data_IF_907549577484
#
_entry.id   IF_907549577484
#
_cell.length_a   1.000
_cell.length_b   1.000
_cell.length_c   1.000
_cell.angle_alpha   90.00
_cell.angle_beta   90.00
_cell.angle_gamma   90.00
#
_symmetry.space_group_name_H-M   'P 1'
#
loop_
_entity.id
_entity.type
_entity.pdbx_description
1 polymer ?
#
# COMPACT_ATOMS: atom_id res chain seq x y z
N UNK A 1 -5.62 4.66 -15.64
CA UNK A 1 -5.88 3.09 -16.24
C UNK A 1 -5.60 1.86 -15.39
N UNK A 2 -5.64 1.05 -14.57
CA UNK A 2 -5.29 0.09 -14.11
C UNK A 2 -5.16 -1.13 -14.85
N UNK A 3 -3.82 -1.86 -15.40
CA UNK A 3 -3.30 -3.02 -15.96
C UNK A 3 -3.52 -3.83 -15.17
N UNK A 4 -3.50 -5.12 -16.40
CA UNK A 4 -3.17 -6.48 -15.43
C UNK A 4 -1.84 -6.57 -14.74
N UNK A 5 -1.93 -7.38 -13.81
CA UNK A 5 -2.21 -8.01 -12.93
C UNK A 5 -3.41 -7.40 -11.90
N UNK A 6 -2.95 -5.43 -11.63
CA UNK A 6 -3.91 -5.22 -10.85
C UNK A 6 -5.43 -5.12 -10.88
N UNK A 7 -5.64 -5.39 -12.35
CA UNK A 7 -7.17 -5.43 -12.83
C UNK A 7 -7.95 -6.89 -12.29
N UNK A 8 -7.48 -7.32 -11.71
CA UNK A 8 -7.73 -9.16 -11.56
C UNK A 8 -8.36 -8.35 -9.88
N UNK A 9 -9.74 -9.16 -9.43
CA UNK A 9 -10.34 -9.20 -8.24
C UNK A 9 -9.14 -9.80 -6.56
N UNK A 10 -8.17 -10.44 -6.97
CA UNK A 10 -7.62 -11.09 -5.51
C UNK A 10 -6.55 -9.99 -5.30
N UNK A 11 -5.82 -9.33 -6.64
CA UNK A 11 -4.74 -8.93 -5.36
C UNK A 11 -4.87 -7.41 -5.27
N UNK A 12 -3.95 -7.22 -4.18
CA UNK A 12 -4.00 -6.08 -3.73
C UNK A 12 -3.55 -4.82 -4.59
N UNK A 13 -4.29 -3.72 -5.08
CA UNK A 13 -4.12 -3.03 -5.89
C UNK A 13 -3.82 -1.76 -4.99
N UNK A 14 -2.32 -0.93 -5.64
CA UNK A 14 -2.09 0.30 -4.86
C UNK A 14 -1.89 1.72 -5.78
N UNK A 15 -2.41 2.40 -5.08
CA UNK A 15 -2.17 4.17 -5.99
C UNK A 15 -0.82 4.65 -5.58
N UNK A 16 -0.42 5.80 -6.16
CA UNK A 16 0.77 6.45 -5.41
C UNK A 16 0.73 7.71 -5.21
N UNK A 17 0.99 8.24 -4.17
CA UNK A 17 1.16 9.90 -3.55
C UNK A 17 2.02 10.08 -2.98
N UNK A 18 2.25 11.37 -3.28
CA UNK A 18 3.47 12.31 -2.23
C UNK A 18 3.29 12.60 -1.12
N UNK A 19 3.62 11.94 -0.32
CA UNK A 19 3.29 11.97 1.61
C UNK A 19 3.97 13.00 1.68
N UNK A 20 4.42 14.14 1.40
CA UNK A 20 4.97 15.35 1.65
C UNK A 20 3.93 16.66 1.77
N UNK A 21 3.03 16.13 0.30
CA UNK A 21 1.98 17.27 0.02
C UNK A 21 0.78 16.86 0.16
N UNK A 22 0.71 15.47 0.29
CA UNK A 22 -0.51 14.54 0.43
C UNK A 22 -1.52 14.76 -0.93
N UNK A 23 -1.03 14.53 -2.19
CA UNK A 23 -1.39 14.75 -3.70
C UNK A 23 -0.92 13.46 -4.35
N UNK A 24 -2.10 13.02 -4.99
CA UNK A 24 -1.77 11.78 -5.86
C UNK A 24 -0.46 11.82 -6.67
N UNK A 25 0.35 10.97 -7.16
CA UNK A 25 1.32 11.30 -7.73
C UNK A 25 0.93 11.07 -9.58
N UNK A 26 1.13 12.26 -10.19
CA UNK A 26 0.66 12.17 -11.53
C UNK A 26 0.94 10.90 -12.58
N UNK A 27 1.71 9.93 -12.30
CA UNK A 27 1.90 8.87 -13.12
C UNK A 27 1.18 7.63 -12.42
N UNK A 28 0.34 8.15 -11.28
CA UNK A 28 -0.45 7.01 -10.52
C UNK A 28 -1.37 6.42 -11.15
N UNK A 29 -1.79 5.49 -11.98
CA UNK A 29 -2.88 4.64 -12.79
C UNK A 29 -4.19 4.84 -11.49
N UNK A 30 -5.54 4.97 -12.35
CA UNK A 30 -6.22 5.84 -12.12
C UNK A 30 -7.37 4.10 -11.77
N UNK A 31 -8.16 4.41 -11.16
CA UNK A 31 -9.42 3.23 -11.19
C UNK A 31 -10.58 3.93 -12.22
N UNK A 32 -11.91 3.08 -11.89
CA UNK A 32 -12.13 1.71 -12.15
C UNK A 32 -11.25 0.85 -12.38
N UNK A 33 -11.37 -0.95 -12.67
CA UNK A 33 -10.86 -2.13 -13.32
C UNK A 33 -11.89 -1.66 -14.61
N UNK A 34 -11.22 -2.28 -15.61
CA UNK A 34 -12.13 -2.57 -16.87
C UNK A 34 -13.62 -3.67 -16.58
N UNK A 35 -13.03 -4.30 -15.60
CA UNK A 35 -14.64 -4.97 -15.52
C UNK A 35 -15.44 -4.25 -14.20
N UNK A 36 -14.97 -3.19 -13.95
CA UNK A 36 -15.58 -2.28 -13.15
C UNK A 36 -16.10 -2.98 -11.27
N UNK A 37 -14.38 -3.23 -11.06
CA UNK A 37 -14.26 -3.61 -9.70
C UNK A 37 -13.86 -2.40 -9.29
N UNK A 38 -13.92 -2.12 -8.03
CA UNK A 38 -13.49 -0.58 -7.13
C UNK A 38 -11.98 -1.26 -6.93
N UNK A 39 -11.03 -0.71 -7.70
CA UNK A 39 -9.63 -0.66 -8.04
C UNK A 39 -9.14 1.01 -7.90
N UNK A 40 -8.06 1.77 -7.08
CA UNK A 40 -7.36 0.73 -6.43
C UNK A 40 -7.88 0.46 -4.72
N UNK A 41 -7.26 -0.84 -4.32
CA UNK A 41 -7.99 -0.98 -3.09
C UNK A 41 -7.39 0.23 -1.80
N UNK A 42 -6.00 0.65 -2.19
CA UNK A 42 -5.23 1.43 -1.15
C UNK A 42 -4.23 2.30 -2.07
N UNK A 43 -3.95 3.38 -1.20
CA UNK A 43 -3.00 4.62 -1.67
C UNK A 43 -2.17 4.52 -0.57
N UNK A 44 -0.40 4.30 -1.02
CA UNK A 44 0.52 5.12 -0.19
C UNK A 44 1.61 5.41 -0.69
N UNK A 45 2.67 5.69 -0.05
CA UNK A 45 3.44 6.68 -0.64
C UNK A 45 4.22 6.04 -1.16
N UNK A 46 4.58 7.07 -2.61
CA UNK A 46 6.03 6.77 -3.88
C UNK A 46 6.71 7.53 -4.35
N UNK A 47 6.24 8.49 -4.12
CA UNK A 47 7.20 9.99 -4.24
C UNK A 47 8.30 10.49 -3.08
N UNK A 48 9.60 10.34 -3.52
CA UNK A 48 10.78 10.65 -3.05
C UNK A 48 11.00 10.24 -1.45
N UNK A 49 10.60 8.46 -1.92
CA UNK A 49 10.56 8.01 -0.47
C UNK A 49 11.82 7.33 -0.21
N UNK A 50 12.73 8.03 0.73
CA UNK A 50 13.87 7.20 1.32
C UNK A 50 13.80 6.07 1.85
N UNK A 51 15.27 4.96 1.40
CA UNK A 51 15.15 3.72 1.53
C UNK A 51 16.57 3.05 1.25
N UNK A 52 17.53 2.20 1.29
CA UNK A 52 18.35 1.61 1.13
C UNK A 52 18.53 1.55 -0.28
N UNK A 53 19.81 2.11 -0.55
CA UNK A 53 20.48 2.37 -2.16
C UNK A 53 21.68 1.72 -2.37
N UNK A 54 22.10 1.19 -3.70
CA UNK A 54 23.17 0.29 -3.93
C UNK A 54 24.70 1.33 -3.86
N UNK A 55 25.18 0.63 -2.87
CA UNK A 55 26.75 0.99 -2.35
C UNK A 55 28.14 0.97 -4.28
N UNK A 56 27.87 2.27 -4.64
CA UNK A 56 28.87 1.90 -6.11
C UNK A 56 30.45 1.75 -5.12
N UNK A 57 30.38 0.16 -5.55
CA UNK A 57 31.97 -0.17 -5.68
C UNK A 57 32.04 -1.61 -4.65
N UNK A 58 30.76 -1.94 -4.14
CA UNK A 58 30.58 -3.28 -4.01
C UNK A 58 31.54 -3.84 -2.80
N UNK A 59 32.29 -3.03 -1.85
CA UNK A 59 33.22 -3.33 -0.34
C UNK A 59 32.81 -2.31 0.96
N UNK A 60 32.12 -2.11 1.39
CA UNK A 60 31.89 -1.66 2.89
C UNK A 60 30.62 -1.85 3.16
N UNK A 61 30.97 -1.26 4.27
CA UNK A 61 29.23 -1.94 5.92
C UNK A 61 28.39 -0.27 5.35
N UNK A 62 28.86 0.29 5.20
CA UNK A 62 27.64 1.55 4.31
C UNK A 62 26.73 1.60 3.38
N UNK A 63 25.52 1.14 3.64
CA UNK A 63 24.75 1.51 2.71
C UNK A 63 23.99 2.33 2.47
N UNK A 64 24.36 3.73 1.46
CA UNK A 64 23.92 5.03 1.53
C UNK A 64 22.11 4.84 1.48
N UNK A 65 21.78 5.93 1.69
CA UNK A 65 20.48 6.22 1.59
C UNK A 65 20.03 6.54 0.42
N UNK A 66 18.87 6.49 -0.13
CA UNK A 66 18.54 6.85 -1.91
C UNK A 66 17.07 7.36 -1.75
N UNK A 67 16.69 8.28 -2.46
CA UNK A 67 15.62 8.80 -2.63
C UNK A 67 14.82 7.98 -3.76
N UNK A 68 13.88 7.34 -4.01
CA UNK A 68 12.99 6.74 -5.00
C UNK A 68 11.39 7.02 -5.31
N UNK A 69 11.23 6.90 -6.51
CA UNK A 69 9.65 7.56 -6.92
C UNK A 69 9.27 6.83 -7.80
N UNK A 70 8.37 6.02 -7.42
CA UNK A 70 7.60 5.29 -8.38
C UNK A 70 6.31 4.11 -8.14
N UNK A 71 5.53 3.97 -8.95
CA UNK A 71 4.68 3.03 -8.12
C UNK A 71 4.52 1.34 -7.50
N UNK A 72 5.91 0.84 -7.60
CA UNK A 72 6.21 0.26 -7.15
C UNK A 72 6.86 0.13 -5.71
N UNK A 73 7.40 1.59 -5.49
CA UNK A 73 7.77 2.48 -4.20
C UNK A 73 6.42 1.73 -3.07
N UNK A 74 5.37 2.57 -3.86
CA UNK A 74 4.33 2.76 -3.13
C UNK A 74 3.74 0.91 -2.57
N UNK A 75 3.77 0.14 -3.77
CA UNK A 75 3.42 -1.52 -3.90
C UNK A 75 4.63 -2.21 -2.61
N UNK A 76 5.66 -1.50 -2.64
CA UNK A 76 6.62 -2.63 -1.50
C UNK A 76 6.27 -2.06 -0.07
N UNK A 77 5.98 -0.67 0.32
CA UNK A 77 5.26 -0.28 1.47
C UNK A 77 3.98 -1.41 1.55
N UNK A 78 2.66 -1.59 1.06
CA UNK A 78 1.86 -2.30 1.37
C UNK A 78 2.68 -3.74 1.57
N UNK A 79 3.63 -4.27 0.58
CA UNK A 79 4.13 -5.77 0.85
C UNK A 79 4.52 -5.47 2.48
N UNK A 80 4.96 -4.83 3.01
CA UNK A 80 5.99 -4.64 4.08
C UNK A 80 4.56 -4.68 5.06
N UNK A 81 3.67 -3.95 4.89
CA UNK A 81 2.62 -4.20 5.86
C UNK A 81 2.01 -5.69 5.78
N UNK A 82 1.79 -5.85 4.61
CA UNK A 82 0.90 -7.39 4.69
C UNK A 82 1.93 -8.26 5.64
N UNK A 83 3.16 -8.38 4.90
CA UNK A 83 4.13 -9.71 5.60
C UNK A 83 3.99 -9.10 7.39
N UNK A 84 3.61 -8.12 7.99
CA UNK A 84 3.75 -7.58 9.24
C UNK A 84 2.23 -8.29 10.38
N UNK A 85 1.22 -7.98 9.46
CA UNK A 85 -0.13 -8.53 9.45
C UNK A 85 0.12 -10.53 9.67
N UNK A 86 0.53 -10.70 8.50
CA UNK A 86 1.00 -12.30 8.68
C UNK A 86 1.97 -12.60 9.62
N UNK A 87 3.10 -12.16 9.99
CA UNK A 87 3.42 -11.92 10.86
C UNK A 87 3.05 -12.13 12.48
N UNK A 88 2.01 -11.42 12.56
CA UNK A 88 1.06 -11.14 13.62
C UNK A 88 -0.17 -11.80 14.00
N UNK A 89 -0.57 -12.19 12.62
CA UNK A 89 -1.64 -13.46 12.61
C UNK A 89 -1.32 -14.69 12.93
N UNK A 90 -0.69 -14.81 11.40
CA UNK A 90 -0.01 -16.46 11.12
C UNK A 90 0.94 -16.76 12.15
N UNK A 91 1.77 -16.39 12.48
CA UNK A 91 3.50 -16.53 13.05
C UNK A 91 3.33 -16.66 14.09
N UNK A 92 2.91 -15.61 14.94
CA UNK A 92 2.38 -15.15 16.57
C UNK A 92 1.31 -15.79 16.98
N UNK A 93 0.23 -16.28 15.95
CA UNK A 93 -1.34 -17.09 16.61
C UNK A 93 -2.15 -16.55 16.67
N UNK A 94 -2.40 -14.99 16.49
CA UNK A 94 -3.48 -14.31 16.69
C UNK A 94 -4.73 -14.90 15.98
N UNK A 95 -4.37 -15.29 14.22
CA UNK A 95 -5.15 -15.48 13.41
C UNK A 95 -4.75 -16.15 12.44
N UNK A 96 -4.54 -17.85 12.89
CA UNK A 96 -3.78 -18.76 11.96
C UNK A 96 -4.36 -18.98 10.76
N UNK A 97 -6.15 -18.51 10.62
CA UNK A 97 -6.43 -18.70 9.66
C UNK A 97 -6.81 -17.44 8.36
N UNK A 98 -5.70 -16.63 9.22
CA UNK A 98 -5.56 -15.17 7.88
C UNK A 98 -5.57 -15.83 6.66
N UNK A 99 -6.28 -15.12 5.68
CA UNK A 99 -6.12 -15.29 4.33
C UNK A 99 -5.76 -13.99 3.65
N UNK A 100 -5.56 -14.21 2.36
CA UNK A 100 -5.68 -12.51 1.24
C UNK A 100 -7.27 -12.07 1.43
N UNK A 101 -8.39 -12.05 1.49
CA UNK A 101 -9.33 -11.64 1.97
C UNK A 101 -9.88 -11.01 3.21
N UNK A 102 -8.63 -11.10 4.34
CA UNK A 102 -8.85 -11.02 5.46
C UNK A 102 -7.82 -9.50 5.15
N UNK A 103 -6.71 -10.40 5.04
CA UNK A 103 -5.30 -8.87 5.25
C UNK A 103 -6.34 -7.59 3.91
N UNK A 104 -6.39 -7.89 3.27
CA UNK A 104 -7.34 -6.35 2.37
C UNK A 104 -8.57 -6.38 3.64
N UNK A 105 -9.47 -6.57 3.89
CA UNK A 105 -10.07 -6.24 4.65
C UNK A 105 -10.04 -5.38 5.88
N UNK A 106 -8.79 -5.66 6.85
CA UNK A 106 -7.55 -5.38 7.41
C UNK A 106 -7.39 -3.32 7.46
N UNK A 107 -6.54 -3.90 5.77
CA UNK A 107 -5.97 -2.66 5.44
C UNK A 107 -6.43 -1.66 5.28
N UNK A 108 -8.03 -2.39 4.69
CA UNK A 108 -9.31 -0.90 3.95
C UNK A 108 -9.99 -0.58 5.19
N UNK A 109 -10.21 -1.00 6.18
CA UNK A 109 -10.55 -0.81 7.63
C UNK A 109 -9.81 0.50 8.47
N UNK A 110 -8.16 -0.25 8.49
CA UNK A 110 -7.48 0.60 8.99
C UNK A 110 -7.02 1.63 8.06
N UNK A 111 -7.15 2.15 6.87
CA UNK A 111 -7.51 3.46 5.87
C UNK A 111 -7.52 4.40 6.40
N UNK A 112 -6.37 5.60 6.28
CA UNK A 112 -7.01 6.52 7.06
C UNK A 112 -7.41 7.64 5.69
N UNK A 113 -8.79 8.30 6.07
CA UNK A 113 -10.01 8.79 4.88
C UNK A 113 -9.55 10.11 5.50
N UNK A 114 -8.99 10.97 4.25
CA UNK A 114 -9.32 12.61 4.48
C UNK A 114 -10.67 13.08 4.01
N UNK A 115 -11.69 13.67 5.19
CA UNK A 115 -12.74 14.03 5.21
C UNK A 115 -13.06 14.60 4.06
N UNK A 116 -12.50 14.89 3.36
CA UNK A 116 -12.48 16.05 1.88
C UNK A 116 -12.96 15.64 0.69
N UNK A 117 -13.01 13.88 0.81
CA UNK A 117 -13.36 13.16 -0.59
C UNK A 117 -13.94 12.19 0.01
N UNK A 118 -14.90 12.00 -0.49
CA UNK A 118 -15.80 10.59 -0.75
C UNK A 118 -14.98 9.19 -1.14
N UNK A 119 -15.40 8.17 -0.50
CA UNK A 119 -14.09 7.19 -0.43
C UNK A 119 -15.37 5.75 -0.78
N UNK A 120 -15.21 4.52 -1.22
CA UNK A 120 -13.63 4.91 -2.14
C UNK A 120 -14.36 5.35 -3.23
N UNK A 121 -12.68 5.91 -3.96
CA UNK A 121 -12.60 6.33 -5.57
C UNK A 121 -11.77 5.89 -5.82
N UNK A 122 -11.44 6.88 -7.35
CA UNK A 122 -11.07 6.41 -8.39
C UNK A 122 -8.94 6.90 -8.09
N UNK A 123 -8.76 7.21 -7.26
CA UNK A 123 -7.72 7.90 -6.77
C UNK A 123 -6.83 7.72 -6.12
N UNK A 124 -7.72 7.23 -4.72
CA UNK A 124 -7.66 6.88 -3.24
C UNK A 124 -7.81 5.52 -2.82
N UNK A 125 -8.54 4.97 -3.71
CA UNK A 125 -9.17 3.65 -3.15
C UNK A 125 -10.09 3.94 -1.90
N UNK A 126 -9.70 3.09 -1.01
CA UNK A 126 -10.08 3.39 -0.02
C UNK A 126 -9.57 3.52 1.62
N UNK A 127 -8.94 4.68 0.80
CA UNK A 127 -7.56 5.63 1.70
C UNK A 127 -6.71 5.21 1.58
N UNK A 128 -5.52 5.92 2.45
CA UNK A 128 -4.09 5.57 2.62
C UNK A 128 -4.33 4.39 3.48
N UNK A 129 -2.65 3.98 3.23
CA UNK A 129 -2.14 2.52 4.10
C UNK A 129 -1.88 3.19 5.25
N UNK A 130 -2.14 3.15 6.40
CA UNK A 130 -1.78 3.48 7.75
C UNK A 130 -1.99 1.62 8.39
N UNK A 131 -0.59 1.71 8.80
CA UNK A 131 -0.68 0.02 9.50
C UNK A 131 -0.72 0.14 11.04
N UNK A 132 -0.13 1.06 11.56
CA UNK A 132 -0.86 1.64 13.06
C UNK A 132 -2.37 1.54 13.22
N UNK A 133 -2.76 2.33 12.84
CA UNK A 133 -4.90 2.28 12.64
C UNK A 133 -5.22 0.67 12.08
N UNK A 134 -4.59 0.39 11.58
CA UNK A 134 -5.08 -1.53 11.40
C UNK A 134 -4.68 -2.22 12.18
N UNK A 135 -3.68 -2.02 12.74
CA UNK A 135 -3.67 -3.03 14.20
C UNK A 135 -4.80 -2.65 15.40
N UNK A 136 -4.70 -1.18 15.28
CA UNK A 136 -6.04 -0.44 16.32
C UNK A 136 -6.91 -1.35 16.01
N UNK A 137 -7.89 -1.46 15.03
CA UNK A 137 -8.99 -1.24 14.75
C UNK A 137 -9.37 -3.08 14.20
N UNK A 138 -8.06 -3.96 14.46
CA UNK A 138 -8.45 -5.79 14.73
C UNK A 138 -8.83 -5.64 15.79
N UNK A 139 -7.74 -4.88 16.71
CA UNK A 139 -8.74 -5.29 18.50
C UNK A 139 -9.89 -5.04 19.02
N UNK A 140 -11.00 -4.24 17.88
CA UNK A 140 -11.92 -3.88 18.40
C UNK A 140 -12.95 -4.88 17.47
#
# INVERSE_FOLDING_TARGET
TITEPANAAVPITVSTYNHINNSIYIHSSRGYSRGGLIKPDLAAPGVNVYGPGLSPGGAGDTFPMTRRTGSSVAAAHVAGAVADLFTWGIVRGNNPAMSDASVRAYLIRGANRNPAYTYPNREWGYGTLDLYQTFLRIRE
#
